data_IF_842075216827
#
_entry.id   IF_842075216827
#
_cell.length_a   1.000
_cell.length_b   1.000
_cell.length_c   1.000
_cell.angle_alpha   90.00
_cell.angle_beta   90.00
_cell.angle_gamma   90.00
#
_symmetry.space_group_name_H-M   'P 1'
#
loop_
_entity.id
_entity.type
_entity.pdbx_description
1 polymer ?
#
# COMPACT_ATOMS: atom_id res chain seq x y z
N UNK A 1 -4.83 4.05 19.77
CA UNK A 1 -5.79 2.89 19.56
C UNK A 1 -6.04 2.00 20.92
N UNK A 2 -7.68 2.44 21.20
CA UNK A 2 -8.07 1.35 22.10
C UNK A 2 -8.96 -0.14 21.72
N UNK A 3 -8.28 -1.22 22.39
CA UNK A 3 -8.44 -2.49 21.15
C UNK A 3 -10.04 -2.99 21.39
N UNK A 4 -10.90 -3.10 20.26
CA UNK A 4 -11.89 -3.39 20.40
C UNK A 4 -12.90 -5.04 21.10
N UNK A 5 -11.88 -5.73 21.08
CA UNK A 5 -12.21 -6.98 21.69
C UNK A 5 -11.02 -7.58 22.45
N UNK A 6 -11.42 -7.98 23.82
CA UNK A 6 -9.79 -9.32 24.42
C UNK A 6 -9.40 -10.43 23.70
N UNK A 7 -8.19 -9.74 23.08
CA UNK A 7 -7.48 -10.76 21.67
C UNK A 7 -6.55 -11.18 22.94
N UNK A 8 -6.23 -12.77 22.68
CA UNK A 8 -5.26 -13.56 23.13
C UNK A 8 -4.53 -14.59 22.02
N UNK A 9 -3.61 -13.98 21.16
CA UNK A 9 -2.79 -14.62 20.57
C UNK A 9 -1.33 -14.83 20.32
N UNK A 10 -1.04 -14.24 22.05
CA UNK A 10 0.71 -14.48 22.03
C UNK A 10 1.25 -13.27 22.30
N UNK A 11 0.51 -12.05 21.87
CA UNK A 11 1.06 -10.70 21.42
C UNK A 11 0.45 -9.90 22.57
N UNK A 12 1.13 -9.50 23.32
CA UNK A 12 0.86 -7.81 24.17
C UNK A 12 0.44 -6.74 23.28
N UNK A 13 -0.82 -6.30 24.63
CA UNK A 13 -1.81 -5.45 23.70
C UNK A 13 -0.22 -3.86 23.52
N UNK A 14 0.37 -3.86 23.53
CA UNK A 14 1.25 -2.37 23.75
C UNK A 14 1.53 -2.73 22.05
N UNK A 15 2.38 -3.82 21.88
CA UNK A 15 2.67 -4.60 20.28
C UNK A 15 1.96 -4.74 19.17
N UNK A 16 0.43 -4.67 19.66
CA UNK A 16 -0.43 -5.33 18.86
C UNK A 16 -0.93 -3.90 18.67
N UNK A 17 -0.99 -3.17 19.21
CA UNK A 17 -1.68 -1.87 18.60
C UNK A 17 -0.44 -0.58 17.90
N UNK A 18 1.46 -0.91 18.19
CA UNK A 18 2.41 -0.49 17.32
C UNK A 18 1.96 -1.29 15.73
N UNK A 19 1.87 -2.80 15.93
CA UNK A 19 1.48 -2.80 14.38
C UNK A 19 0.31 -2.37 13.43
N UNK A 20 -0.41 -2.21 14.78
CA UNK A 20 -1.98 -2.08 13.76
C UNK A 20 -1.86 -0.55 13.18
N UNK A 21 -1.19 0.19 13.98
CA UNK A 21 -0.44 1.93 13.64
C UNK A 21 0.43 1.51 12.66
N UNK A 22 1.12 1.32 12.07
CA UNK A 22 1.90 0.64 11.43
C UNK A 22 1.01 0.22 9.82
N UNK A 23 0.39 -0.61 10.25
CA UNK A 23 -0.40 -1.31 9.07
C UNK A 23 -1.47 -0.58 8.59
N UNK A 24 -2.46 0.84 9.60
CA UNK A 24 -2.80 1.46 8.95
C UNK A 24 -2.07 3.01 8.36
N UNK A 25 -1.29 2.59 8.28
CA UNK A 25 0.15 3.76 7.71
C UNK A 25 0.09 2.91 5.94
N UNK A 26 0.37 1.43 6.23
CA UNK A 26 0.61 0.85 5.05
C UNK A 26 -0.96 0.98 3.90
N UNK A 27 -2.40 0.40 4.80
CA UNK A 27 -2.97 0.67 4.35
C UNK A 27 -3.33 2.32 3.43
N UNK A 28 -3.43 3.31 4.46
CA UNK A 28 -3.87 4.31 3.78
C UNK A 28 -2.53 4.75 2.48
N UNK A 29 -1.42 4.47 2.55
CA UNK A 29 -0.47 4.30 1.48
C UNK A 29 -0.77 3.56 0.25
N UNK A 30 -1.52 2.24 0.70
CA UNK A 30 -1.71 1.16 -0.59
C UNK A 30 -3.36 1.52 -0.98
N UNK A 31 -4.01 2.34 -0.29
CA UNK A 31 -5.37 2.86 -1.16
C UNK A 31 -5.37 4.28 -1.75
N UNK A 32 -3.96 5.00 -1.53
CA UNK A 32 -4.15 5.83 -2.02
C UNK A 32 -2.97 5.79 -3.78
N UNK A 33 -2.32 4.75 -3.33
CA UNK A 33 -1.61 4.55 -4.63
C UNK A 33 -2.59 3.77 -5.42
N UNK A 34 -3.77 2.65 -4.96
CA UNK A 34 -4.77 2.76 -5.56
C UNK A 34 -5.73 3.31 -6.19
N UNK A 35 -5.77 4.83 -5.80
CA UNK A 35 -6.46 5.60 -6.16
C UNK A 35 -5.76 6.09 -7.59
N UNK A 36 -4.68 6.44 -7.26
CA UNK A 36 -3.52 7.21 -8.30
C UNK A 36 -3.45 6.11 -9.56
N UNK A 37 -3.63 4.76 -9.21
CA UNK A 37 -3.38 4.07 -10.68
C UNK A 37 -4.84 3.66 -11.27
N UNK A 38 -5.45 4.01 -10.37
CA UNK A 38 -6.93 4.03 -10.65
C UNK A 38 -7.46 5.48 -11.98
N UNK A 39 -7.11 6.48 -11.07
CA UNK A 39 -6.91 7.62 -11.92
C UNK A 39 -5.80 7.62 -13.26
N UNK A 40 -4.70 7.02 -13.51
CA UNK A 40 -4.03 6.90 -14.03
C UNK A 40 -4.35 5.96 -15.41
N UNK A 41 -4.75 4.57 -15.21
CA UNK A 41 -5.93 3.75 -15.80
C UNK A 41 -6.72 4.56 -16.77
N UNK A 42 -7.35 5.41 -16.24
CA UNK A 42 -8.75 6.03 -17.01
C UNK A 42 -8.31 7.16 -17.91
N UNK A 43 -7.29 8.05 -17.47
CA UNK A 43 -6.58 9.40 -17.77
C UNK A 43 -5.52 9.09 -18.83
N UNK A 44 -4.49 8.16 -18.93
CA UNK A 44 -3.64 7.89 -20.07
C UNK A 44 -4.09 8.32 -21.35
N UNK A 45 -2.99 8.91 -22.23
CA UNK A 45 -3.07 9.02 -23.23
C UNK A 45 -2.03 8.89 -23.93
N UNK A 46 -1.49 8.77 -25.47
CA UNK A 46 -0.68 8.69 -26.39
C UNK A 46 -0.42 7.47 -27.13
N UNK A 47 0.81 7.25 -27.51
CA UNK A 47 0.89 6.15 -28.32
C UNK A 47 1.10 4.64 -27.33
N UNK A 48 1.14 5.40 -26.06
CA UNK A 48 1.32 3.72 -25.01
C UNK A 48 0.22 3.48 -24.62
N UNK A 49 -1.35 4.03 -24.53
CA UNK A 49 -2.36 4.12 -24.55
C UNK A 49 -2.84 2.76 -23.62
N UNK A 50 -2.64 1.99 -24.84
CA UNK A 50 -3.33 0.37 -24.49
C UNK A 50 -2.74 -0.50 -23.64
N UNK A 51 -1.32 -0.22 -23.60
CA UNK A 51 -0.51 -0.87 -23.12
C UNK A 51 -0.37 -0.75 -21.13
N UNK A 52 -0.36 0.92 -20.97
CA UNK A 52 -0.16 1.04 -19.61
C UNK A 52 -1.67 0.97 -19.47
N UNK A 53 -2.99 1.43 -19.89
CA UNK A 53 -4.18 1.54 -19.66
C UNK A 53 -4.35 -0.10 -19.09
N UNK A 54 -4.23 -1.37 -19.87
CA UNK A 54 -4.28 -2.62 -19.18
C UNK A 54 -3.17 -2.95 -18.17
N UNK A 55 -2.17 -2.28 -18.24
CA UNK A 55 -1.39 -2.56 -16.86
C UNK A 55 -1.11 -1.68 -15.91
N UNK A 56 -2.19 -0.60 -15.40
CA UNK A 56 -2.56 0.30 -14.44
C UNK A 56 -3.54 -0.36 -14.30
N UNK A 57 -4.67 -1.38 -14.93
CA UNK A 57 -5.56 -2.13 -14.70
C UNK A 57 -5.31 -3.46 -13.80
N UNK A 58 -3.97 -3.79 -13.80
CA UNK A 58 -3.59 -5.07 -13.31
C UNK A 58 -3.10 -4.75 -11.95
N UNK A 59 -2.21 -3.48 -12.30
CA UNK A 59 -2.11 -3.31 -10.96
C UNK A 59 -3.04 -2.26 -9.35
N UNK A 60 -3.88 -1.62 -10.44
CA UNK A 60 -4.79 -1.39 -8.97
C UNK A 60 -5.28 -2.60 -8.76
N UNK A 61 -6.19 -3.52 -9.53
CA UNK A 61 -6.87 -4.56 -8.87
C UNK A 61 -6.35 -5.66 -8.15
N UNK A 62 -4.58 -5.75 -8.69
CA UNK A 62 -3.95 -6.48 -7.10
C UNK A 62 -3.95 -5.16 -6.15
N UNK A 63 -4.03 -4.12 -5.70
CA UNK A 63 -4.00 -3.04 -4.98
C UNK A 63 -5.18 -3.01 -4.00
N UNK A 64 -6.60 -3.23 -4.62
CA UNK A 64 -7.47 -3.48 -4.02
C UNK A 64 -7.36 -4.68 -3.02
N UNK A 65 -7.21 -6.19 -4.11
CA UNK A 65 -7.24 -7.35 -3.09
C UNK A 65 -6.20 -6.88 -1.94
N UNK A 66 -5.08 -6.30 -2.30
CA UNK A 66 -3.96 -5.94 -0.90
C UNK A 66 -4.87 -5.09 -0.19
N UNK A 67 -5.27 -4.24 0.20
CA UNK A 67 -6.33 -3.25 0.97
C UNK A 67 -6.97 -4.18 1.90
N UNK A 68 -7.43 -5.10 1.50
CA UNK A 68 -8.82 -5.98 2.19
C UNK A 68 -7.76 -6.65 2.89
N UNK A 69 -6.75 -7.27 2.80
CA UNK A 69 -5.78 -7.92 3.36
C UNK A 69 -5.10 -7.38 4.42
N UNK A 70 -4.85 -6.21 3.86
CA UNK A 70 -4.08 -5.15 5.55
C UNK A 70 -5.39 -4.91 6.37
N UNK A 71 -5.83 -4.43 6.04
CA UNK A 71 -7.52 -3.94 6.99
C UNK A 71 -8.19 -5.67 7.66
N UNK A 72 -8.38 -6.29 6.95
CA UNK A 72 -8.50 -7.32 7.86
C UNK A 72 -7.59 -7.95 9.16
N UNK A 73 -6.07 -7.67 8.52
CA UNK A 73 -4.89 -8.46 9.49
C UNK A 73 -4.89 -7.06 10.84
N UNK A 74 -5.40 -5.86 10.26
CA UNK A 74 -5.54 -5.23 11.60
C UNK A 74 -6.82 -5.34 12.48
N UNK A 75 -7.63 -5.89 12.13
CA UNK A 75 -8.84 -6.14 12.41
C UNK A 75 -8.28 -7.19 13.14
N UNK A 76 -7.51 -8.46 12.70
CA UNK A 76 -7.35 -10.01 13.38
C UNK A 76 -6.68 -9.85 14.85
N UNK A 77 -5.56 -8.17 14.65
CA UNK A 77 -4.72 -7.98 15.89
C UNK A 77 -5.59 -7.14 16.76
N UNK A 78 -7.17 -6.88 16.99
CA UNK A 78 -8.13 -6.61 17.57
C UNK A 78 -8.41 -4.72 17.49
N UNK A 79 -8.00 -4.37 16.58
CA UNK A 79 -8.24 -2.80 16.62
C UNK A 79 -9.30 -2.23 15.07
N UNK A 80 -9.70 -1.21 14.96
CA UNK A 80 -10.80 -0.98 13.63
C UNK A 80 -9.09 -0.78 12.61
N UNK A 81 -9.38 -0.90 11.44
CA UNK A 81 -9.23 -0.44 10.32
C UNK A 81 -9.90 0.68 10.13
N UNK A 82 -8.86 2.07 9.68
CA UNK A 82 -8.99 3.18 8.83
C UNK A 82 -9.70 3.14 7.67
N UNK A 83 -10.99 3.62 7.48
CA UNK A 83 -11.72 3.75 6.12
C UNK A 83 -12.43 4.87 5.82
N UNK A 84 -11.39 6.64 5.67
CA UNK A 84 -12.33 7.20 5.11
C UNK A 84 -11.25 8.29 4.82
N UNK A 85 -11.75 9.13 3.93
CA UNK A 85 -10.93 9.63 2.89
C UNK A 85 -9.91 10.71 3.74
N UNK A 86 -10.43 11.49 4.69
CA UNK A 86 -9.78 12.22 5.56
C UNK A 86 -8.39 11.43 6.58
N UNK A 87 -8.42 9.85 7.03
CA UNK A 87 -7.79 9.69 7.66
C UNK A 87 -6.69 9.01 6.88
N UNK A 88 -7.13 8.78 6.09
CA UNK A 88 -6.12 7.94 4.49
C UNK A 88 -4.98 9.55 4.32
N UNK A 89 -5.47 10.52 4.11
CA UNK A 89 -5.13 11.76 3.80
C UNK A 89 -3.86 12.08 4.66
N UNK A 90 -4.32 11.67 6.29
CA UNK A 90 -3.49 11.99 7.52
C UNK A 90 -2.27 11.18 7.46
N UNK A 91 -2.78 9.89 7.19
CA UNK A 91 -1.84 8.73 7.59
C UNK A 91 -0.60 8.51 5.84
N UNK A 92 -1.23 8.98 4.85
CA UNK A 92 -0.37 8.42 3.48
C UNK A 92 0.90 8.82 4.03
N UNK A 93 1.91 8.05 3.15
CA UNK A 93 3.02 8.90 3.04
C UNK A 93 2.91 9.45 0.88
N UNK A 94 2.34 8.96 0.19
CA UNK A 94 1.87 9.52 -1.05
C UNK A 94 1.23 10.35 -1.11
N UNK A 95 1.51 11.45 -1.82
CA UNK A 95 1.38 13.02 -1.95
C UNK A 95 0.19 12.81 -3.12
N UNK A 96 -0.99 13.39 -3.22
CA UNK A 96 -1.89 13.29 -4.68
C UNK A 96 -1.36 14.55 -5.33
N UNK A 97 -1.59 13.91 -6.71
CA UNK A 97 -1.17 14.40 -8.19
C UNK A 97 -2.73 15.13 -8.73
N UNK A 98 -2.31 16.84 -8.94
CA UNK A 98 -3.96 17.42 -9.12
C UNK A 98 -3.42 17.44 -10.55
N UNK A 99 -4.15 17.22 -11.55
CA UNK A 99 -4.54 17.33 -12.87
C UNK A 99 -4.46 16.20 -13.45
N UNK A 100 -3.82 15.80 -14.96
CA UNK A 100 -3.62 14.91 -15.78
C UNK A 100 -2.14 15.01 -15.99
N UNK A 101 -1.56 14.11 -15.45
CA UNK A 101 -0.16 14.40 -15.91
C UNK A 101 0.01 13.46 -17.56
N UNK A 102 1.30 13.74 -18.34
CA UNK A 102 1.63 12.91 -19.37
C UNK A 102 2.15 11.20 -18.83
N UNK A 103 1.75 10.44 -20.10
CA UNK A 103 1.79 8.91 -19.58
C UNK A 103 3.48 8.59 -19.29
N UNK A 104 4.69 9.17 -19.63
CA UNK A 104 5.90 8.84 -18.76
C UNK A 104 6.23 9.45 -17.72
N UNK A 105 5.07 10.87 -17.19
CA UNK A 105 5.18 11.40 -15.61
C UNK A 105 4.23 10.60 -14.93
N UNK A 106 3.09 9.76 -15.15
CA UNK A 106 2.43 9.03 -14.63
C UNK A 106 3.22 7.87 -14.22
N UNK A 107 3.82 7.13 -15.19
CA UNK A 107 4.83 6.16 -14.94
C UNK A 107 5.91 5.99 -13.86
N UNK A 108 6.38 7.66 -14.01
CA UNK A 108 7.44 7.83 -13.00
C UNK A 108 6.90 8.03 -11.25
N UNK A 109 5.33 8.93 -11.16
CA UNK A 109 4.66 8.85 -10.68
C UNK A 109 4.19 7.26 -9.19
N UNK A 110 4.07 6.77 -10.49
CA UNK A 110 3.58 5.56 -10.11
C UNK A 110 5.16 4.59 -9.48
N UNK A 111 5.76 4.59 -9.96
CA UNK A 111 7.08 4.35 -9.45
C UNK A 111 7.15 4.85 -8.00
N UNK A 112 7.40 6.02 -7.97
CA UNK A 112 7.90 6.67 -6.62
C UNK A 112 6.67 5.87 -5.36
N UNK A 113 5.33 5.79 -6.23
CA UNK A 113 4.32 4.90 -4.85
C UNK A 113 4.70 3.63 -5.02
N UNK A 114 5.02 3.02 -5.56
CA UNK A 114 5.40 1.64 -5.28
C UNK A 114 6.46 1.61 -4.32
N UNK A 115 7.40 2.81 -4.44
CA UNK A 115 8.74 2.31 -3.05
C UNK A 115 8.33 3.33 -2.44
N UNK A 116 7.13 3.80 -2.07
CA UNK A 116 6.89 4.88 -0.75
C UNK A 116 6.14 3.56 -0.31
N UNK A 117 5.68 2.39 -0.52
CA UNK A 117 4.68 1.77 -0.08
C UNK A 117 5.52 0.38 0.77
N UNK A 118 7.16 0.29 -0.09
CA UNK A 118 8.09 -0.29 0.15
C UNK A 118 8.76 0.05 1.11
N UNK A 119 8.54 1.27 1.60
CA UNK A 119 9.43 1.85 2.79
C UNK A 119 8.77 1.83 3.85
N UNK A 120 7.04 2.14 3.73
CA UNK A 120 6.82 1.87 5.07
C UNK A 120 5.70 0.37 5.36
N UNK A 121 5.95 -0.19 4.30
CA UNK A 121 5.95 -1.57 5.37
C UNK A 121 6.94 -2.27 5.63
N UNK A 122 8.21 -1.71 5.30
CA UNK A 122 10.07 -2.22 5.61
C UNK A 122 10.06 -1.48 7.33
N UNK A 123 9.13 -0.53 7.06
CA UNK A 123 9.31 0.19 8.51
C UNK A 123 8.49 -0.39 9.68
N UNK A 124 7.84 -1.38 9.42
CA UNK A 124 6.91 -2.04 10.40
C UNK A 124 7.54 -3.38 11.25
N UNK A 125 8.35 -3.51 10.29
CA UNK A 125 9.30 -4.98 10.76
C UNK A 125 10.09 -4.84 12.16
N UNK A 126 10.66 -4.02 12.33
CA UNK A 126 11.20 -3.59 13.53
C UNK A 126 10.27 -4.49 15.35
N UNK A 127 9.20 -4.01 15.08
CA UNK A 127 8.02 -4.06 16.13
C UNK A 127 7.80 -5.69 16.15
N UNK A 128 7.34 -6.17 14.72
CA UNK A 128 7.09 -7.36 14.07
C UNK A 128 7.99 -8.53 14.51
N UNK A 129 8.99 -8.29 14.02
CA UNK A 129 10.03 -9.03 14.40
C UNK A 129 10.45 -9.19 15.84
N UNK A 130 10.42 -8.09 17.10
CA UNK A 130 10.69 -8.40 18.51
C UNK A 130 9.23 -9.01 19.13
N UNK A 131 8.45 -9.32 18.03
CA UNK A 131 7.12 -9.74 18.93
C UNK A 131 6.77 -11.35 18.18
N UNK A 132 7.68 -11.41 17.22
CA UNK A 132 7.39 -13.04 16.37
C UNK A 132 6.21 -12.49 15.74
N UNK A 133 5.38 -11.87 15.07
CA UNK A 133 4.26 -11.74 14.52
C UNK A 133 4.81 -12.34 13.25
N UNK A 134 5.01 -13.34 12.82
CA UNK A 134 4.58 -13.95 11.94
C UNK A 134 3.56 -14.00 10.79
N UNK A 135 2.65 -14.17 11.10
CA UNK A 135 1.33 -13.29 9.99
C UNK A 135 1.40 -12.27 9.47
N UNK A 136 1.80 -11.14 10.09
CA UNK A 136 2.29 -9.73 9.70
C UNK A 136 3.36 -9.51 9.17
N UNK A 137 4.60 -10.73 9.23
CA UNK A 137 5.74 -10.26 8.63
C UNK A 137 5.41 -10.93 7.30
N UNK A 138 4.70 -11.99 7.02
CA UNK A 138 4.75 -12.95 5.78
C UNK A 138 3.89 -11.99 4.83
N UNK A 139 3.20 -10.95 5.60
CA UNK A 139 2.05 -10.17 4.53
C UNK A 139 2.70 -8.91 3.93
N UNK A 140 3.68 -8.02 5.06
CA UNK A 140 4.98 -7.21 4.54
C UNK A 140 5.44 -7.87 3.91
N UNK A 141 6.29 -8.78 3.84
CA UNK A 141 7.09 -9.75 3.08
C UNK A 141 6.67 -9.98 1.31
N UNK A 142 5.57 -10.34 1.53
CA UNK A 142 4.58 -10.33 0.34
C UNK A 142 4.17 -9.00 -0.66
N UNK A 143 3.96 -8.14 0.72
CA UNK A 143 3.88 -6.93 -0.20
C UNK A 143 4.52 -5.90 -0.48
N UNK A 144 6.24 -6.44 -0.34
CA UNK A 144 7.02 -5.63 -0.72
C UNK A 144 7.70 -6.24 -1.56
N UNK A 145 6.95 -7.87 -1.87
CA UNK A 145 7.93 -8.07 -3.10
C UNK A 145 7.30 -7.98 -4.42
N UNK A 146 5.87 -7.47 -4.21
CA UNK A 146 5.21 -7.37 -5.65
C UNK A 146 5.20 -5.91 -5.53
N UNK A 147 5.50 -5.08 -4.67
CA UNK A 147 5.57 -3.48 -5.19
C UNK A 147 6.94 -3.13 -5.61
N UNK A 148 8.16 -4.50 -4.86
CA UNK A 148 9.33 -3.82 -5.61
C UNK A 148 9.47 -4.66 -6.83
N UNK A 149 8.42 -5.60 -7.55
CA UNK A 149 8.48 -6.30 -8.53
C UNK A 149 7.99 -5.07 -9.67
N UNK A 150 6.82 -4.64 -9.24
CA UNK A 150 5.99 -3.30 -9.76
C UNK A 150 6.74 -2.40 -10.65
N UNK A 151 7.70 -2.05 -9.14
CA UNK A 151 8.49 -0.31 -9.26
C UNK A 151 9.36 -0.98 -10.33
N UNK A 152 10.17 -2.45 -10.34
CA UNK A 152 10.83 -2.52 -11.50
C UNK A 152 10.81 -2.17 -12.57
N UNK A 153 9.31 -3.13 -13.30
CA UNK A 153 8.54 -3.24 -14.51
C UNK A 153 8.17 -1.87 -14.77
N UNK A 154 7.76 -1.07 -14.07
CA UNK A 154 7.45 0.56 -14.68
C UNK A 154 9.05 0.98 -15.01
N UNK A 155 9.82 1.09 -14.06
CA UNK A 155 10.85 1.66 -14.24
C UNK A 155 11.60 1.18 -15.58
N UNK A 156 11.31 0.36 -16.28
CA UNK A 156 12.05 -0.22 -17.54
C UNK A 156 11.74 0.67 -18.81
N UNK A 157 10.02 0.88 -18.30
CA UNK A 157 9.43 1.67 -19.28
C UNK A 157 9.96 3.12 -19.61
N UNK A 158 11.09 3.44 -18.46
CA UNK A 158 10.92 4.81 -18.59
C UNK A 158 12.46 4.73 -18.91
N UNK A 159 13.55 3.55 -19.05
CA UNK A 159 14.83 3.47 -20.00
C UNK A 159 14.47 3.44 -21.85
N UNK A 160 15.30 4.71 -22.05
CA UNK A 160 15.45 5.05 -23.63
C UNK A 160 16.21 3.89 -24.57
#
# INVERSE_FOLDING_TARGET
MSSLANVNIGIDETSRAKIAEGLSRLLADTYSLYLKTHNFHWNVTGPMFQTLHLMFETQYTELALAVDLIAERIRALGYPAPGTYSEYAKLSSIPETPGVPKAKEMIRLLVEGQEAVVRTARSIFPVVDEVNDEPTADLLTQRMQVHEKTAWMLRSLLED
#
